data_IF_004725762134
#
_entry.id   IF_004725762134
#
_cell.length_a   1.000
_cell.length_b   1.000
_cell.length_c   1.000
_cell.angle_alpha   90.00
_cell.angle_beta   90.00
_cell.angle_gamma   90.00
#
_symmetry.space_group_name_H-M   'P 1'
#
loop_
_entity.id
_entity.type
_entity.pdbx_description
1 polymer ?
#
# COMPACT_ATOMS: atom_id res chain seq x y z
N UNK A 1 1.04 11.52 2.70
CA UNK A 1 1.33 10.39 3.29
C UNK A 1 1.79 9.32 2.22
N UNK A 2 2.64 8.65 2.42
CA UNK A 2 2.86 7.26 2.04
C UNK A 2 2.05 6.04 2.72
N UNK A 3 2.85 5.17 1.38
CA UNK A 3 1.93 3.92 2.00
C UNK A 3 1.58 3.16 3.44
N UNK A 4 3.06 3.33 3.79
CA UNK A 4 2.93 2.72 5.50
C UNK A 4 2.51 3.56 6.46
N UNK A 5 2.27 5.05 5.93
CA UNK A 5 1.28 5.74 7.09
C UNK A 5 0.01 5.54 6.64
N UNK A 6 -0.57 5.31 5.72
CA UNK A 6 -2.16 4.98 5.83
C UNK A 6 -2.27 4.00 6.28
N UNK A 7 -1.41 2.72 5.98
CA UNK A 7 -1.71 1.25 6.78
C UNK A 7 -1.52 1.59 8.31
N UNK A 8 -0.98 2.50 8.46
CA UNK A 8 -0.85 2.68 9.98
C UNK A 8 -1.66 3.36 10.95
N UNK A 9 -2.27 4.30 9.76
CA UNK A 9 -3.27 5.53 9.91
C UNK A 9 -4.43 4.11 10.54
N UNK A 10 -5.00 3.46 9.99
CA UNK A 10 -5.78 2.38 9.74
C UNK A 10 -5.52 1.15 10.76
N UNK A 11 -4.23 1.42 11.53
CA UNK A 11 -4.12 0.17 12.74
C UNK A 11 -3.77 -1.29 11.96
N UNK A 12 -3.44 -1.43 10.76
CA UNK A 12 -2.90 -2.59 10.23
C UNK A 12 -1.67 -3.17 9.90
N UNK A 13 -1.78 -3.82 9.97
CA UNK A 13 0.00 -4.69 9.92
C UNK A 13 0.33 -5.57 8.65
N UNK A 14 1.49 -5.18 8.20
CA UNK A 14 1.71 -5.82 7.05
C UNK A 14 0.83 -7.11 6.96
N UNK A 15 0.75 -7.75 7.51
CA UNK A 15 0.32 -9.42 7.07
C UNK A 15 -1.09 -9.23 6.59
N UNK A 16 -1.88 -8.28 7.77
CA UNK A 16 -3.32 -8.10 8.02
C UNK A 16 -3.96 -7.35 6.16
N UNK A 17 -2.78 -6.64 5.67
CA UNK A 17 -2.82 -6.28 4.49
C UNK A 17 -2.72 -7.47 3.58
N UNK A 18 -1.75 -8.19 3.76
CA UNK A 18 -1.23 -9.58 2.69
C UNK A 18 -2.39 -10.46 2.55
N UNK A 19 -2.60 -10.35 3.50
CA UNK A 19 -4.37 -11.51 3.49
C UNK A 19 -5.23 -11.09 3.31
N UNK A 20 -5.78 -9.69 3.05
CA UNK A 20 -6.49 -9.22 2.22
C UNK A 20 -6.78 -9.01 0.96
N UNK A 21 -5.46 -8.93 0.45
CA UNK A 21 -4.83 -8.70 -0.92
C UNK A 21 -4.44 -10.19 -1.31
N UNK A 22 -4.76 -10.76 -0.95
CA UNK A 22 -4.11 -12.44 -1.17
C UNK A 22 -3.14 -12.46 -2.13
N UNK A 23 -1.61 -11.44 -1.38
CA UNK A 23 -0.68 -11.37 -1.97
C UNK A 23 0.68 -11.69 -1.17
N UNK A 24 1.58 -11.23 -1.62
CA UNK A 24 2.76 -11.89 -0.30
C UNK A 24 3.29 -11.08 0.33
N UNK A 25 3.26 -11.19 1.79
CA UNK A 25 4.44 -10.03 2.82
C UNK A 25 5.45 -9.22 2.48
N UNK A 26 6.03 -9.87 1.38
CA UNK A 26 7.36 -9.31 0.38
C UNK A 26 6.70 -8.25 -0.25
N UNK A 27 5.60 -8.87 -1.37
CA UNK A 27 5.06 -7.20 -2.47
C UNK A 27 4.69 -6.64 -1.41
N UNK A 28 4.13 -6.27 -0.10
CA UNK A 28 3.53 -5.10 0.50
C UNK A 28 4.74 -4.45 1.15
N UNK A 29 5.90 -4.71 1.29
CA UNK A 29 7.20 -4.46 2.37
C UNK A 29 7.91 -3.92 0.83
N UNK A 30 7.84 -4.38 -0.17
CA UNK A 30 8.75 -3.70 -1.35
C UNK A 30 7.54 -2.55 -2.11
N UNK A 31 6.19 -2.57 -1.80
CA UNK A 31 5.83 -1.24 -2.00
C UNK A 31 5.98 -0.70 -0.87
N UNK A 32 6.05 -0.81 -0.07
CA UNK A 32 6.27 0.53 0.89
C UNK A 32 7.64 1.04 1.16
N UNK A 33 8.57 0.30 0.57
CA UNK A 33 9.75 0.39 0.73
C UNK A 33 10.03 1.41 -0.74
N UNK A 34 9.53 1.34 -1.96
CA UNK A 34 9.69 2.07 -3.08
C UNK A 34 10.81 1.10 -3.94
N UNK A 35 10.66 0.44 -3.50
CA UNK A 35 11.33 -1.15 -4.63
C UNK A 35 10.75 -1.61 -5.61
N UNK A 36 9.57 -1.48 -5.55
CA UNK A 36 8.91 -2.35 -7.08
C UNK A 36 7.62 -1.23 -6.73
N UNK A 37 7.14 -0.88 -7.66
CA UNK A 37 5.56 -0.04 -8.34
C UNK A 37 4.53 -1.53 -7.86
N UNK A 38 3.73 -1.13 -7.27
CA UNK A 38 2.45 -1.73 -6.53
C UNK A 38 2.03 -2.33 -7.97
N UNK A 39 1.90 -3.47 -8.53
CA UNK A 39 0.87 -3.98 -9.72
C UNK A 39 -0.15 -4.73 -9.04
N UNK A 40 -1.43 -4.21 -9.35
CA UNK A 40 -2.73 -4.67 -8.64
C UNK A 40 -4.00 -5.16 -9.84
N UNK A 41 -4.52 -6.00 -9.48
CA UNK A 41 -5.90 -6.34 -10.12
C UNK A 41 -6.67 -4.99 -9.53
N UNK A 42 -7.51 -4.90 -10.26
CA UNK A 42 -8.58 -3.78 -9.83
C UNK A 42 -9.39 -4.02 -8.31
N UNK A 43 -9.69 -5.20 -8.55
CA UNK A 43 -10.44 -5.37 -7.25
C UNK A 43 -9.46 -5.66 -5.89
N UNK A 44 -8.49 -5.45 -6.07
CA UNK A 44 -7.11 -5.39 -4.73
C UNK A 44 -6.97 -3.78 -4.54
N UNK A 45 -7.29 -3.13 -5.88
CA UNK A 45 -7.21 -1.41 -5.67
C UNK A 45 -8.48 -1.04 -4.53
N UNK A 46 -9.36 -1.26 -5.10
CA UNK A 46 -10.63 -0.93 -3.85
C UNK A 46 -10.41 -1.44 -2.61
N UNK A 47 -9.71 -2.89 -2.78
CA UNK A 47 -10.30 -3.23 -1.33
C UNK A 47 -8.88 -2.72 -0.37
N UNK A 48 -7.96 -2.09 -1.22
CA UNK A 48 -6.89 -1.36 -0.24
C UNK A 48 -7.21 -0.01 0.00
N UNK A 49 -7.66 0.69 -0.84
CA UNK A 49 -8.60 1.71 -0.61
C UNK A 49 -9.12 1.68 0.43
N UNK A 50 -10.33 0.22 0.40
CA UNK A 50 -11.33 0.78 1.88
C UNK A 50 -10.93 0.27 3.04
N UNK A 51 -9.50 -0.65 3.11
CA UNK A 51 -8.94 -1.36 4.10
C UNK A 51 -8.31 0.52 4.67
N UNK A 52 -7.51 0.87 4.27
CA UNK A 52 -6.56 2.31 4.26
C UNK A 52 -7.92 3.31 4.78
N UNK A 53 -9.09 3.15 4.58
CA UNK A 53 -10.16 4.48 4.75
C UNK A 53 -9.55 5.48 4.21
N UNK A 54 -9.08 5.44 3.22
CA UNK A 54 -8.57 6.84 2.18
C UNK A 54 -9.52 6.65 0.47
N UNK A 55 -9.11 7.80 -0.04
CA UNK A 55 -10.15 8.37 -0.93
C UNK A 55 -9.23 7.88 -2.50
N UNK A 56 -9.45 7.28 -3.58
CA UNK A 56 -8.49 6.93 -4.38
C UNK A 56 -7.13 7.93 -5.02
N UNK A 57 -7.59 9.59 -4.37
CA UNK A 57 -6.61 10.34 -4.85
C UNK A 57 -5.41 10.20 -3.46
N UNK A 58 -5.83 9.94 -2.45
CA UNK A 58 -4.92 10.06 -1.25
C UNK A 58 -3.78 8.19 -1.47
N UNK A 59 -4.65 7.38 -2.05
CA UNK A 59 -4.23 6.05 -2.30
C UNK A 59 -2.97 6.56 -3.34
N UNK A 60 -3.10 7.35 -4.80
CA UNK A 60 -2.41 7.48 -5.73
C UNK A 60 -1.11 8.32 -5.07
N UNK A 61 -1.34 9.17 -4.56
CA UNK A 61 -0.63 10.20 -4.13
C UNK A 61 0.44 8.98 -2.93
N UNK A 62 -0.26 8.32 -1.88
CA UNK A 62 0.87 7.35 -0.75
C UNK A 62 1.59 6.42 -1.87
N UNK A 63 1.06 5.78 -3.26
CA UNK A 63 1.76 5.01 -4.09
C UNK A 63 3.00 6.17 -4.56
N UNK A 64 2.76 7.33 -4.90
CA UNK A 64 3.86 8.01 -5.48
C UNK A 64 4.58 8.21 -4.37
N UNK A 65 4.20 8.71 -3.46
CA UNK A 65 5.21 9.19 -2.30
C UNK A 65 6.22 8.10 -1.44
N UNK A 66 5.71 6.60 -2.07
CA UNK A 66 6.61 5.68 -1.13
C UNK A 66 7.71 5.14 -2.33
N UNK A 67 7.43 5.28 -3.68
CA UNK A 67 8.39 5.66 -4.45
C UNK A 67 9.42 6.29 -4.83
N UNK A 68 9.07 7.60 -4.15
CA UNK A 68 10.26 8.70 -3.82
C UNK A 68 10.70 8.98 -3.04
N UNK A 69 10.02 8.03 -1.90
CA UNK A 69 11.56 7.75 -0.53
C UNK A 69 12.50 7.21 -0.72
N UNK A 70 12.69 6.26 -1.64
CA UNK A 70 13.25 4.71 -2.05
C UNK A 70 14.89 5.45 -1.49
N UNK A 71 15.16 4.19 -0.65
CA UNK A 71 16.57 4.53 -0.54
C UNK A 71 17.58 4.20 -1.33
N UNK A 72 18.78 4.96 -1.61
CA UNK A 72 19.81 4.68 -2.29
C UNK A 72 21.11 3.93 -1.72
#
# INVERSE_FOLDING_TARGET
MNLQDLRKRAGLKIMDVSIELECALSSIRNWEKGRTMPRMQVWQVFRLRDLYQCTEAELVEAIEESMMTQEN
#
